data_IF_316857598975
#
_entry.id   IF_316857598975
#
_cell.length_a   1.000
_cell.length_b   1.000
_cell.length_c   1.000
_cell.angle_alpha   90.00
_cell.angle_beta   90.00
_cell.angle_gamma   90.00
#
_symmetry.space_group_name_H-M   'P 1'
#
loop_
_entity.id
_entity.type
_entity.pdbx_description
1 polymer ?
#
# COMPACT_ATOMS: atom_id res chain seq x y z
N UNK A 1 18.69 -24.28 42.97
CA UNK A 1 17.83 -22.99 44.00
C UNK A 1 17.31 -21.99 43.73
N UNK A 2 18.12 -21.22 42.46
CA UNK A 2 17.82 -19.63 42.23
C UNK A 2 16.98 -20.23 40.82
N UNK A 3 16.83 -20.91 40.27
CA UNK A 3 15.81 -21.26 39.18
C UNK A 3 14.29 -21.47 39.93
N UNK A 4 14.44 -22.03 40.42
CA UNK A 4 12.74 -22.49 41.85
C UNK A 4 12.89 -21.63 41.90
N UNK A 5 13.10 -20.66 42.93
CA UNK A 5 12.64 -19.46 43.76
C UNK A 5 11.98 -18.17 42.14
N UNK A 6 12.95 -18.10 41.31
CA UNK A 6 12.88 -17.36 40.22
C UNK A 6 10.91 -18.02 39.69
N UNK A 7 11.13 -18.90 38.78
CA UNK A 7 9.95 -19.61 38.35
C UNK A 7 8.79 -19.85 39.52
N UNK A 8 8.96 -20.00 41.00
CA UNK A 8 7.78 -19.51 42.19
C UNK A 8 7.49 -18.07 42.18
N UNK A 9 8.35 -17.06 42.03
CA UNK A 9 8.02 -16.00 42.09
C UNK A 9 7.45 -15.19 40.33
N UNK A 10 7.81 -15.93 39.20
CA UNK A 10 7.15 -15.95 38.25
C UNK A 10 5.62 -16.29 38.28
N UNK A 11 5.35 -17.55 38.81
CA UNK A 11 4.20 -18.17 38.88
C UNK A 11 3.13 -17.50 39.84
N UNK A 12 3.61 -17.21 41.19
CA UNK A 12 2.86 -16.08 41.92
C UNK A 12 2.57 -15.02 41.96
N UNK A 13 3.49 -14.09 41.27
CA UNK A 13 3.11 -13.17 40.37
C UNK A 13 2.37 -13.18 39.39
N UNK A 14 2.33 -13.64 38.10
CA UNK A 14 1.45 -14.27 37.39
C UNK A 14 0.03 -14.72 37.99
N UNK A 15 -0.33 -15.79 38.74
CA UNK A 15 -1.29 -15.76 39.37
C UNK A 15 -1.97 -14.43 40.11
N UNK A 16 -1.08 -13.80 41.15
CA UNK A 16 -1.30 -12.43 41.36
C UNK A 16 -2.28 -11.36 40.36
N UNK A 17 -1.55 -11.08 39.27
CA UNK A 17 -1.73 -10.97 38.45
C UNK A 17 -3.37 -10.42 37.64
N UNK A 18 -3.29 -12.30 37.74
CA UNK A 18 -4.63 -12.82 37.22
C UNK A 18 -6.19 -12.23 37.79
N UNK A 19 -5.44 -12.71 39.21
CA UNK A 19 -6.67 -12.58 40.19
C UNK A 19 -7.18 -11.23 40.84
N UNK A 20 -5.74 -10.50 40.82
CA UNK A 20 -6.07 -8.98 41.34
C UNK A 20 -6.43 -7.60 40.32
N UNK A 21 -6.42 -8.12 38.81
CA UNK A 21 -7.12 -7.13 37.44
C UNK A 21 -7.97 -7.71 37.02
N UNK A 22 -8.66 -8.96 37.57
CA UNK A 22 -9.28 -9.88 36.81
C UNK A 22 -9.32 -9.78 35.17
N UNK A 23 -8.08 -10.36 34.81
CA UNK A 23 -7.56 -10.35 33.55
C UNK A 23 -6.79 -11.19 33.79
N UNK A 24 -7.28 -12.83 33.52
CA UNK A 24 -6.79 -14.03 33.09
C UNK A 24 -6.32 -13.90 31.51
N UNK A 25 -5.59 -12.39 31.55
CA UNK A 25 -5.22 -11.98 30.06
C UNK A 25 -4.06 -12.72 30.37
N UNK A 26 -3.48 -13.15 28.34
CA UNK A 26 -2.07 -14.07 27.83
C UNK A 26 -0.77 -13.66 28.78
N UNK A 27 -0.69 -12.28 28.81
CA UNK A 27 0.38 -11.84 29.38
C UNK A 27 0.77 -12.76 30.93
N UNK A 28 -0.37 -12.86 31.61
CA UNK A 28 -0.46 -13.21 33.14
C UNK A 28 -0.60 -15.13 32.86
N UNK A 29 -1.05 -15.81 31.84
CA UNK A 29 -0.71 -17.13 31.68
C UNK A 29 0.24 -17.79 31.23
N UNK A 30 1.40 -16.52 30.07
CA UNK A 30 2.62 -16.84 29.62
C UNK A 30 3.45 -17.01 31.15
N UNK A 31 3.38 -15.75 32.11
CA UNK A 31 4.15 -15.45 33.04
C UNK A 31 3.78 -16.61 33.93
N UNK A 32 3.17 -16.62 34.65
CA UNK A 32 2.87 -18.04 35.29
C UNK A 32 3.02 -19.05 35.09
N UNK A 33 2.93 -19.73 33.62
CA UNK A 33 2.85 -21.44 33.43
C UNK A 33 4.03 -21.71 31.49
N UNK A 34 4.72 -20.58 31.41
CA UNK A 34 5.86 -20.83 30.30
C UNK A 34 7.20 -20.29 30.78
N UNK A 35 7.05 -19.38 31.72
CA UNK A 35 8.67 -19.26 32.25
C UNK A 35 9.07 -20.25 33.65
N UNK A 36 8.06 -20.87 34.33
CA UNK A 36 8.55 -22.15 35.31
C UNK A 36 8.65 -23.07 34.51
N UNK A 37 7.83 -23.66 32.94
CA UNK A 37 8.21 -24.74 32.61
C UNK A 37 9.28 -24.69 32.07
N UNK A 38 9.84 -23.17 31.30
CA UNK A 38 11.56 -23.01 30.80
C UNK A 38 12.16 -23.65 32.06
N UNK A 39 11.76 -22.17 32.62
CA UNK A 39 12.99 -22.92 33.91
C UNK A 39 13.43 -24.25 34.34
N UNK A 40 11.96 -25.16 34.50
CA UNK A 40 12.05 -26.35 34.92
C UNK A 40 12.65 -27.54 33.97
N UNK A 41 12.76 -27.33 32.59
CA UNK A 41 13.16 -27.82 31.41
C UNK A 41 15.01 -27.73 31.38
N UNK A 42 15.05 -26.21 31.68
CA UNK A 42 16.76 -25.92 32.19
C UNK A 42 17.32 -26.59 33.00
N UNK A 43 16.59 -26.68 34.10
CA UNK A 43 16.86 -27.24 35.48
C UNK A 43 17.13 -28.53 35.19
N UNK A 44 16.35 -29.52 33.91
CA UNK A 44 16.35 -30.39 34.76
C UNK A 44 17.94 -31.09 33.45
N UNK A 45 17.72 -30.34 32.10
CA UNK A 45 19.21 -30.30 31.85
C UNK A 45 20.76 -29.89 32.29
N UNK A 46 20.43 -29.31 33.12
CA UNK A 46 21.63 -28.60 34.14
C UNK A 46 21.67 -29.64 34.66
N UNK A 47 20.64 -30.85 35.52
CA UNK A 47 21.02 -32.23 36.61
C UNK A 47 21.34 -33.12 35.94
N UNK A 48 21.28 -32.78 34.23
CA UNK A 48 21.93 -34.19 33.34
C UNK A 48 20.49 -34.90 32.98
N UNK A 49 19.35 -34.84 33.66
CA UNK A 49 18.54 -35.40 33.41
C UNK A 49 17.85 -34.97 32.06
N UNK A 50 18.11 -34.66 31.26
CA UNK A 50 17.65 -34.11 29.73
C UNK A 50 18.78 -33.94 28.96
N UNK A 51 19.04 -35.16 27.48
CA UNK A 51 19.82 -34.41 26.77
C UNK A 51 19.45 -33.30 25.98
N UNK A 52 21.05 -32.63 25.33
CA UNK A 52 20.81 -31.29 24.56
C UNK A 52 19.58 -31.01 23.74
N UNK A 53 19.51 -32.31 22.75
CA UNK A 53 18.66 -32.50 21.43
C UNK A 53 17.47 -32.31 22.35
N UNK A 54 16.87 -32.91 23.45
CA UNK A 54 15.44 -33.16 23.79
C UNK A 54 15.26 -31.85 24.66
N UNK A 55 16.05 -31.02 25.25
CA UNK A 55 16.23 -29.59 25.91
C UNK A 55 15.86 -28.42 24.83
N UNK A 56 16.60 -28.24 23.57
CA UNK A 56 16.03 -27.85 22.16
C UNK A 56 14.88 -28.17 21.82
N UNK A 57 14.43 -29.32 21.99
CA UNK A 57 12.97 -29.81 21.38
C UNK A 57 11.97 -29.00 22.19
N UNK A 58 11.72 -29.15 23.75
CA UNK A 58 11.16 -28.86 24.70
C UNK A 58 10.83 -27.27 25.09
N UNK A 59 12.77 -26.51 24.69
CA UNK A 59 12.04 -25.32 24.47
C UNK A 59 11.65 -24.50 23.45
N UNK A 60 12.09 -24.98 22.06
CA UNK A 60 11.11 -24.60 21.18
C UNK A 60 9.91 -24.75 20.85
N UNK A 61 9.46 -25.85 21.26
CA UNK A 61 7.77 -26.10 21.99
C UNK A 61 6.96 -25.14 22.47
N UNK A 62 8.14 -24.90 23.59
CA UNK A 62 7.32 -23.74 24.73
C UNK A 62 7.12 -22.60 23.95
N UNK A 63 8.10 -22.12 22.87
CA UNK A 63 8.44 -21.12 22.28
C UNK A 63 7.40 -20.73 21.23
N UNK A 64 7.45 -22.09 20.15
CA UNK A 64 6.24 -22.27 19.39
C UNK A 64 4.55 -21.72 20.20
N UNK A 65 4.69 -22.90 20.74
CA UNK A 65 3.09 -22.66 21.46
C UNK A 65 2.89 -21.13 22.44
N UNK A 66 3.69 -20.59 22.92
CA UNK A 66 3.87 -18.62 23.31
C UNK A 66 3.53 -17.94 22.01
N UNK A 67 4.06 -18.17 21.07
CA UNK A 67 4.18 -17.15 19.71
C UNK A 67 2.95 -17.62 19.44
N UNK A 68 2.66 -18.77 18.75
CA UNK A 68 1.57 -19.61 17.92
C UNK A 68 0.03 -18.92 18.56
N UNK A 69 0.04 -19.29 20.40
CA UNK A 69 -0.86 -18.61 21.21
C UNK A 69 -1.26 -17.09 20.62
N UNK A 70 -0.21 -16.53 20.52
CA UNK A 70 -0.70 -15.00 20.68
C UNK A 70 -0.82 -14.48 19.29
N UNK A 71 -0.18 -15.35 18.26
CA UNK A 71 -0.54 -14.63 16.75
C UNK A 71 -2.02 -15.11 16.62
N UNK A 72 -2.60 -16.51 17.55
CA UNK A 72 -4.12 -17.23 17.28
C UNK A 72 -5.23 -15.42 17.65
N UNK A 73 -4.72 -15.00 19.21
CA UNK A 73 -5.40 -14.13 19.49
C UNK A 73 -5.74 -12.79 18.45
N UNK A 74 -4.92 -12.57 17.78
CA UNK A 74 -5.00 -11.22 16.62
C UNK A 74 -5.19 -11.81 15.40
N UNK A 75 -5.80 -12.78 15.64
CA UNK A 75 -6.45 -13.55 14.13
C UNK A 75 -8.07 -13.43 14.63
N UNK A 76 -9.20 -12.68 13.61
CA UNK A 76 -10.35 -12.86 13.50
C UNK A 76 -10.53 -14.09 11.91
N UNK A 77 -11.14 -15.21 12.22
CA UNK A 77 -11.54 -16.38 11.10
C UNK A 77 -12.69 -15.54 10.87
N UNK A 78 -13.14 -14.96 9.75
CA UNK A 78 -13.98 -14.61 9.29
C UNK A 78 -14.43 -14.92 7.85
N UNK A 79 -15.59 -15.75 7.62
CA UNK A 79 -16.18 -16.32 5.88
C UNK A 79 -15.83 -15.21 4.78
N UNK A 80 -15.79 -15.63 3.84
CA UNK A 80 -14.99 -15.07 2.95
C UNK A 80 -16.39 -13.90 2.24
N UNK A 81 -17.54 -14.26 2.16
CA UNK A 81 -19.05 -13.71 2.00
C UNK A 81 -19.15 -12.92 2.90
N UNK A 82 -18.86 -12.77 4.16
CA UNK A 82 -19.30 -12.06 5.47
C UNK A 82 -18.12 -10.93 5.36
N UNK A 83 -16.83 -11.06 5.38
CA UNK A 83 -16.21 -10.22 4.88
C UNK A 83 -16.06 -9.22 3.83
N UNK A 84 -16.30 -9.72 3.21
CA UNK A 84 -16.99 -9.13 1.67
C UNK A 84 -18.58 -8.03 1.54
N UNK A 85 -19.29 -8.50 2.78
CA UNK A 85 -20.51 -8.29 2.77
C UNK A 85 -21.14 -6.69 2.73
N UNK A 86 -20.10 -5.82 3.71
CA UNK A 86 -20.41 -4.40 3.02
C UNK A 86 -19.76 -4.09 2.24
N UNK A 87 -20.59 -3.20 1.49
CA UNK A 87 -20.31 -2.80 -0.26
C UNK A 87 -20.69 -3.27 -0.99
N UNK A 88 -20.80 -4.79 -1.34
CA UNK A 88 -20.74 -5.16 -2.19
C UNK A 88 -21.66 -5.12 -3.65
N UNK A 89 -22.84 -4.68 -3.25
CA UNK A 89 -23.84 -4.20 -4.26
C UNK A 89 -23.37 -3.42 -5.03
N UNK A 90 -22.48 -2.50 -4.38
CA UNK A 90 -22.19 -0.92 -4.83
C UNK A 90 -21.05 -1.26 -6.08
N UNK A 91 -20.21 -2.38 -4.97
CA UNK A 91 -19.14 -2.89 -5.92
C UNK A 91 -19.25 -3.80 -7.36
N UNK A 92 -20.03 -4.61 -7.46
CA UNK A 92 -20.86 -5.23 -8.05
C UNK A 92 -21.14 -4.40 -9.03
N UNK A 93 -22.08 -3.51 -8.67
CA UNK A 93 -22.43 -2.22 -9.92
C UNK A 93 -21.44 -1.51 -10.39
N UNK A 94 -19.87 -1.36 -10.09
CA UNK A 94 -19.29 -0.77 -10.57
C UNK A 94 -18.26 -1.08 -11.01
N UNK A 95 -17.74 -2.12 -10.96
CA UNK A 95 -17.50 -3.47 -11.65
C UNK A 95 -17.74 -3.65 -13.00
N UNK A 96 -18.70 -3.54 -13.16
CA UNK A 96 -19.61 -3.87 -15.04
C UNK A 96 -19.53 -2.04 -15.31
N UNK A 97 -18.91 -0.88 -15.02
CA UNK A 97 -19.08 0.07 -15.55
C UNK A 97 -17.79 0.13 -16.60
N UNK A 98 -17.78 0.67 -17.67
CA UNK A 98 -16.70 0.28 -18.71
C UNK A 98 -15.56 1.24 -18.50
N UNK A 99 -14.51 0.79 -18.99
CA UNK A 99 -13.41 1.60 -18.73
C UNK A 99 -12.44 1.67 -17.48
N UNK A 100 -11.33 2.31 -17.74
CA UNK A 100 -10.29 2.21 -16.44
C UNK A 100 -10.41 3.43 -15.49
N UNK A 101 -11.30 3.82 -14.45
CA UNK A 101 -11.56 4.48 -13.08
C UNK A 101 -11.35 4.47 -11.71
N UNK A 102 -10.94 5.27 -11.10
CA UNK A 102 -11.07 5.60 -9.96
C UNK A 102 -12.47 5.81 -8.86
N UNK A 103 -12.75 5.43 -8.07
CA UNK A 103 -13.94 5.69 -7.29
C UNK A 103 -13.27 6.22 -5.96
N UNK A 104 -14.04 7.41 -5.13
CA UNK A 104 -13.86 8.09 -3.92
C UNK A 104 -14.85 7.73 -3.16
N UNK A 105 -14.60 6.94 -2.03
CA UNK A 105 -15.91 6.93 -1.39
C UNK A 105 -15.74 7.66 0.27
N UNK A 106 -16.30 8.92 0.37
CA UNK A 106 -16.08 9.57 1.43
C UNK A 106 -16.78 9.45 2.67
N UNK A 107 -17.57 8.50 2.84
CA UNK A 107 -18.15 7.88 3.80
C UNK A 107 -17.88 6.03 3.81
N UNK A 108 -16.73 5.42 4.03
CA UNK A 108 -16.77 4.22 3.51
C UNK A 108 -17.35 3.07 2.77
N UNK A 109 -18.38 3.48 2.11
CA UNK A 109 -19.59 2.90 1.77
C UNK A 109 -18.92 2.16 0.94
N UNK A 110 -18.09 1.90 0.27
CA UNK A 110 -17.04 0.59 -0.99
C UNK A 110 -15.83 0.53 0.30
N UNK A 111 -15.73 -0.31 0.85
CA UNK A 111 -14.53 -0.76 1.72
C UNK A 111 -13.49 -0.97 0.99
N UNK A 112 -12.22 -0.62 1.33
CA UNK A 112 -11.12 -1.16 0.17
C UNK A 112 -10.93 -2.94 -0.07
N UNK A 113 -11.26 -3.59 1.18
CA UNK A 113 -10.86 -5.37 0.94
C UNK A 113 -12.05 -5.74 -0.40
N UNK A 114 -13.43 -4.62 -0.16
CA UNK A 114 -14.42 -4.94 -1.37
C UNK A 114 -14.01 -4.83 -2.52
N UNK A 115 -13.78 -3.41 -2.37
CA UNK A 115 -13.44 -2.51 -3.85
C UNK A 115 -11.88 -3.67 -4.44
N UNK A 116 -11.16 -4.20 -3.68
CA UNK A 116 -9.75 -4.78 -3.98
C UNK A 116 -10.48 -6.43 -5.08
N UNK A 117 -11.78 -6.91 -4.24
CA UNK A 117 -11.53 -8.22 -4.98
C UNK A 117 -12.81 -7.99 -6.02
N UNK A 118 -13.77 -7.13 -6.13
CA UNK A 118 -13.89 -6.60 -7.75
C UNK A 118 -13.02 -5.95 -8.55
N UNK A 119 -11.43 -5.92 -8.45
CA UNK A 119 -10.50 -5.08 -9.25
C UNK A 119 -10.68 -3.60 -9.36
N UNK A 120 -11.64 -2.96 -8.05
CA UNK A 120 -12.27 -1.50 -8.48
C UNK A 120 -10.89 -1.09 -7.60
N UNK A 121 -10.56 0.52 -8.47
CA UNK A 121 -9.17 1.28 -8.24
C UNK A 121 -10.23 2.36 -7.02
N UNK A 122 -9.27 2.58 -5.75
CA UNK A 122 -9.72 3.79 -5.29
C UNK A 122 -8.88 4.96 -5.17
N UNK A 123 -9.10 6.16 -4.94
CA UNK A 123 -8.44 7.64 -4.76
C UNK A 123 -8.35 7.49 -3.20
N UNK A 124 -9.31 7.09 -2.20
CA UNK A 124 -9.05 6.77 -1.07
C UNK A 124 -8.93 5.53 -0.36
N UNK A 125 -8.88 5.25 0.80
CA UNK A 125 -8.61 3.97 1.57
C UNK A 125 -8.14 4.07 3.19
N UNK A 126 -7.81 2.57 3.31
CA UNK A 126 -6.85 2.16 4.69
C UNK A 126 -5.05 2.25 4.35
N UNK A 127 -4.56 3.81 4.70
CA UNK A 127 -3.23 2.91 4.50
C UNK A 127 -2.62 3.64 5.69
N UNK A 128 -1.83 2.72 6.51
CA UNK A 128 -1.08 3.36 7.69
C UNK A 128 -0.02 4.36 7.18
N UNK A 129 0.59 4.09 5.96
CA UNK A 129 2.25 5.23 5.41
C UNK A 129 1.40 5.58 4.05
N UNK A 130 1.38 6.67 4.33
CA UNK A 130 0.54 7.69 3.11
C UNK A 130 1.75 8.38 2.73
N UNK A 131 2.19 9.24 1.31
CA UNK A 131 3.21 9.90 0.88
C UNK A 131 2.36 11.51 1.30
N UNK A 132 3.28 12.07 2.27
CA UNK A 132 3.14 13.14 2.80
C UNK A 132 2.10 14.60 1.23
N UNK A 133 2.64 14.38 0.16
CA UNK A 133 2.58 14.97 -0.74
C UNK A 133 0.74 15.11 -1.06
N UNK A 134 0.35 13.49 -1.17
CA UNK A 134 -0.99 13.12 -1.39
C UNK A 134 -1.79 12.98 -0.73
N UNK A 135 -1.35 12.93 0.81
CA UNK A 135 -2.19 13.25 1.89
C UNK A 135 -2.82 15.15 1.76
N UNK A 136 -1.36 15.91 1.87
CA UNK A 136 -1.78 17.36 1.23
C UNK A 136 -2.79 17.70 -0.04
N UNK A 137 -2.50 17.08 -1.11
CA UNK A 137 -3.24 16.61 -2.08
C UNK A 137 -4.71 16.48 -1.99
N UNK A 138 -5.40 15.41 -1.61
CA UNK A 138 -6.13 14.84 -0.73
C UNK A 138 -6.93 15.40 0.06
N UNK A 139 -6.70 16.44 1.29
CA UNK A 139 -6.98 17.38 1.93
C UNK A 139 -7.89 18.64 1.42
N UNK A 140 -7.22 18.92 0.29
CA UNK A 140 -7.66 20.51 -0.67
C UNK A 140 -8.94 19.23 -1.60
N UNK A 141 -8.52 18.35 -2.67
CA UNK A 141 -9.49 17.54 -3.84
C UNK A 141 -10.58 17.24 -2.28
N UNK A 142 -10.85 16.22 -1.45
CA UNK A 142 -11.98 15.86 -0.82
C UNK A 142 -12.46 16.74 0.10
N UNK A 143 -11.85 18.44 0.87
CA UNK A 143 -12.43 19.24 0.99
C UNK A 143 -12.25 19.33 2.62
N UNK A 144 -11.51 18.34 3.31
CA UNK A 144 -11.33 18.04 4.51
C UNK A 144 -10.35 18.43 4.89
N UNK A 145 -10.32 20.15 5.28
CA UNK A 145 -8.76 20.75 5.96
C UNK A 145 -8.01 20.47 6.98
N UNK A 146 -8.37 19.00 7.35
CA UNK A 146 -7.48 18.52 8.35
C UNK A 146 -6.14 18.00 8.27
N UNK A 147 -4.92 18.35 8.09
CA UNK A 147 -3.94 17.62 7.76
C UNK A 147 -3.51 17.15 8.85
N UNK A 148 -4.05 16.63 10.27
CA UNK A 148 -3.59 15.49 11.05
C UNK A 148 -3.27 14.04 10.34
N UNK A 149 -2.57 13.52 10.89
CA UNK A 149 -2.01 12.25 10.28
C UNK A 149 -3.51 11.29 11.01
N UNK A 150 -4.27 10.69 10.07
CA UNK A 150 -4.76 9.63 9.82
C UNK A 150 -4.90 8.33 9.37
N UNK A 151 -4.84 7.33 9.92
CA UNK A 151 -4.72 5.96 8.74
C UNK A 151 -5.42 6.18 8.07
N UNK A 152 -6.37 6.43 7.68
CA UNK A 152 -7.45 6.86 6.61
C UNK A 152 -7.14 8.01 5.55
N UNK A 153 -7.58 7.92 4.92
CA UNK A 153 -7.67 9.59 3.53
C UNK A 153 -9.10 8.72 3.05
N UNK A 154 -9.93 9.43 3.25
CA UNK A 154 -10.10 10.97 3.96
C UNK A 154 -10.05 10.81 5.52
N UNK A 155 -9.37 11.93 6.35
CA UNK A 155 -9.54 11.80 7.69
C UNK A 155 -11.17 11.58 8.19
N UNK A 156 -11.78 10.47 8.81
CA UNK A 156 -13.29 11.11 9.03
C UNK A 156 -13.11 11.65 10.57
N UNK A 157 -12.09 11.78 11.49
CA UNK A 157 -12.17 12.59 12.89
C UNK A 157 -12.75 11.29 13.54
N UNK A 158 -13.45 11.96 14.76
CA UNK A 158 -14.81 10.64 15.57
C UNK A 158 -16.08 11.04 15.27
N UNK A 159 -16.75 11.41 14.23
CA UNK A 159 -17.81 11.07 14.02
C UNK A 159 -17.82 9.70 12.90
N UNK A 160 -19.44 9.51 13.03
CA UNK A 160 -19.37 7.91 12.30
C UNK A 160 -19.38 8.27 10.47
N UNK A 161 -18.91 7.03 10.21
CA UNK A 161 -18.15 7.23 8.81
C UNK A 161 -19.04 7.53 8.13
N UNK A 162 -20.66 7.22 7.81
CA UNK A 162 -21.73 7.48 7.14
C UNK A 162 -22.23 8.92 7.06
N UNK A 163 -21.76 9.64 8.04
CA UNK A 163 -21.90 10.94 8.35
C UNK A 163 -20.93 12.10 8.44
N UNK A 164 -19.46 11.51 8.96
CA UNK A 164 -18.79 12.27 9.09
C UNK A 164 -18.14 13.76 8.07
N UNK A 165 -18.34 13.37 6.60
CA UNK A 165 -18.29 14.14 5.73
C UNK A 165 -19.31 14.53 4.71
N UNK A 166 -20.36 14.31 5.57
CA UNK A 166 -22.13 14.88 4.59
C UNK A 166 -21.97 16.14 4.32
N UNK A 167 -21.47 17.18 4.88
CA UNK A 167 -21.17 18.80 5.11
C UNK A 167 -19.77 19.14 4.43
N UNK A 168 -19.31 18.17 3.82
CA UNK A 168 -17.72 18.67 3.48
C UNK A 168 -17.73 18.55 1.64
N UNK A 169 -17.78 19.50 0.90
CA UNK A 169 -17.65 19.70 -0.22
C UNK A 169 -16.40 19.90 -1.20
N UNK A 170 -16.25 18.18 -1.84
CA UNK A 170 -14.63 17.84 -2.42
C UNK A 170 -14.82 19.38 -3.42
N UNK A 171 -13.27 19.45 -4.36
CA UNK A 171 -13.47 19.78 -5.38
C UNK A 171 -12.94 18.39 -6.78
N UNK A 172 -14.19 18.31 -7.48
CA UNK A 172 -14.25 17.09 -8.14
C UNK A 172 -13.50 17.98 -9.30
N UNK A 173 -12.89 18.63 -9.79
CA UNK A 173 -11.74 18.63 -10.87
C UNK A 173 -10.65 18.54 -10.27
N UNK A 174 -10.12 18.35 -8.87
CA UNK A 174 -9.07 17.65 -8.35
C UNK A 174 -8.92 16.29 -8.20
N UNK A 175 -10.33 15.98 -7.74
CA UNK A 175 -10.78 14.31 -7.71
C UNK A 175 -10.62 13.97 -9.05
N UNK A 176 -11.13 14.71 -10.32
CA UNK A 176 -11.17 14.49 -11.61
C UNK A 176 -9.79 13.77 -12.25
N UNK A 177 -8.72 14.74 -11.86
CA UNK A 177 -7.10 14.61 -12.07
C UNK A 177 -6.92 13.00 -11.79
N UNK A 178 -7.46 12.71 -10.46
CA UNK A 178 -7.36 11.18 -10.06
C UNK A 178 -8.09 10.15 -10.41
N UNK A 179 -8.32 10.90 -12.16
CA UNK A 179 -9.45 9.74 -12.93
C UNK A 179 -10.74 9.22 -11.89
N UNK A 180 -10.96 10.15 -10.63
CA UNK A 180 -12.09 9.37 -9.98
C UNK A 180 -13.17 9.99 -11.10
N UNK A 181 -13.96 8.66 -11.42
CA UNK A 181 -15.19 8.53 -12.31
C UNK A 181 -16.64 8.84 -11.43
N UNK A 182 -16.32 7.88 -10.58
CA UNK A 182 -17.20 7.62 -9.63
C UNK A 182 -17.31 7.58 -8.13
N UNK A 183 -18.10 8.17 -7.50
CA UNK A 183 -18.07 8.61 -6.17
C UNK A 183 -19.26 7.71 -5.37
N UNK A 184 -18.97 7.26 -4.04
CA UNK A 184 -19.54 6.31 -3.47
C UNK A 184 -19.86 6.47 -2.08
N UNK A 185 -21.41 6.69 -1.66
CA UNK A 185 -21.40 7.86 -0.72
C UNK A 185 -22.91 6.94 0.34
N UNK A 186 -22.82 7.20 1.52
CA UNK A 186 -24.07 6.57 2.51
C UNK A 186 -24.67 8.02 2.45
N UNK A 187 -24.67 9.18 1.57
CA UNK A 187 -25.64 10.31 2.22
C UNK A 187 -25.69 11.39 0.08
N UNK A 188 -26.79 11.95 0.68
CA UNK A 188 -26.89 12.89 -0.77
C UNK A 188 -25.78 13.81 -1.33
N UNK A 189 -25.70 13.65 -1.80
CA UNK A 189 -25.10 15.11 -2.67
C UNK A 189 -25.22 16.01 -4.13
N UNK A 190 -25.69 17.24 -3.32
CA UNK A 190 -26.18 18.43 -4.53
C UNK A 190 -24.98 19.69 -5.59
N UNK A 191 -24.00 19.16 -5.20
CA UNK A 191 -22.92 19.75 -6.08
C UNK A 191 -22.68 20.12 -7.12
N UNK A 192 -22.46 20.90 -7.88
CA UNK A 192 -22.45 20.74 -9.56
C UNK A 192 -21.48 20.68 -10.01
N UNK A 193 -21.88 19.32 -11.27
CA UNK A 193 -20.82 18.36 -12.09
C UNK A 193 -20.86 17.43 -11.20
N UNK A 194 -21.92 16.46 -10.53
CA UNK A 194 -21.55 15.95 -10.17
C UNK A 194 -23.29 15.05 -10.14
N UNK A 195 -23.13 13.51 -10.75
CA UNK A 195 -24.69 13.72 -10.89
C UNK A 195 -24.90 11.80 -10.73
N UNK A 196 -26.55 12.12 -9.80
CA UNK A 196 -26.30 10.46 -9.38
C UNK A 196 -26.92 9.71 -10.28
N UNK A 197 -26.44 8.49 -10.35
CA UNK A 197 -25.94 7.67 -11.17
C UNK A 197 -27.14 6.32 -10.50
N UNK A 198 -27.25 5.91 -9.72
CA UNK A 198 -28.01 5.07 -8.75
C UNK A 198 -27.67 5.16 -7.74
N UNK A 199 -28.95 4.52 -6.61
CA UNK A 199 -28.37 4.17 -4.92
C UNK A 199 -29.19 2.48 -4.89
N UNK A 200 -27.84 2.06 -4.22
CA UNK A 200 -28.11 0.48 -3.98
C UNK A 200 -27.63 0.06 -2.81
N UNK A 201 -28.34 -0.19 -2.09
CA UNK A 201 -28.51 -0.96 -0.67
C UNK A 201 -27.89 0.36 0.35
N UNK A 202 -28.58 1.18 0.09
CA UNK A 202 -28.15 2.46 1.26
C UNK A 202 -26.65 3.32 0.56
N UNK A 203 -25.99 2.93 -0.37
CA UNK A 203 -25.18 3.24 -1.60
C UNK A 203 -25.57 4.64 -2.73
N UNK A 204 -24.78 5.85 -2.47
CA UNK A 204 -25.30 6.75 -3.69
C UNK A 204 -24.44 6.40 -4.33
N UNK A 205 -24.49 6.28 -5.97
CA UNK A 205 -23.35 6.01 -6.78
C UNK A 205 -23.15 7.03 -7.23
N UNK A 206 -22.65 8.28 -7.81
CA UNK A 206 -22.50 9.57 -8.14
C UNK A 206 -21.68 9.26 -9.67
N UNK A 207 -21.96 10.06 -10.11
CA UNK A 207 -20.57 10.32 -11.63
C UNK A 207 -20.10 12.09 -11.73
N UNK A 208 -18.77 11.72 -11.32
CA UNK A 208 -17.72 12.86 -11.27
C UNK A 208 -17.60 13.17 -13.10
N UNK A 209 -18.41 14.84 -13.39
CA UNK A 209 -18.51 15.33 -14.58
C UNK A 209 -17.35 16.06 -15.06
N UNK A 210 -15.85 16.07 -14.45
CA UNK A 210 -15.02 16.75 -14.57
C UNK A 210 -13.87 15.27 -14.29
N UNK A 211 -14.41 13.83 -14.46
CA UNK A 211 -13.18 13.41 -14.63
C UNK A 211 -11.88 13.27 -15.67
N UNK A 212 -10.83 13.05 -15.25
CA UNK A 212 -9.78 13.11 -16.56
C UNK A 212 -9.76 11.40 -16.99
N UNK A 213 -9.07 11.31 -18.48
CA UNK A 213 -9.07 9.94 -18.65
C UNK A 213 -7.54 9.72 -17.51
N UNK A 214 -7.72 8.00 -17.16
CA UNK A 214 -5.95 7.83 -16.79
C UNK A 214 -4.64 7.98 -17.71
N UNK A 215 -5.15 8.63 -18.73
CA UNK A 215 -3.43 9.40 -19.27
C UNK A 215 -3.86 10.07 -20.00
N UNK A 216 -3.27 11.00 -20.74
CA UNK A 216 -3.60 12.23 -21.56
C UNK A 216 -2.26 13.11 -22.06
N UNK A 217 -1.63 13.84 -23.35
CA UNK A 217 -1.17 14.20 -23.07
C UNK A 217 -1.59 16.17 -23.24
N UNK A 218 -0.39 16.41 -22.73
CA UNK A 218 -0.69 18.43 -22.95
C UNK A 218 0.55 18.85 -23.34
N UNK A 219 0.02 20.08 -23.84
CA UNK A 219 0.84 20.66 -25.14
C UNK A 219 1.20 22.20 -24.39
N UNK A 220 0.54 22.74 -23.34
CA UNK A 220 0.74 24.12 -22.79
C UNK A 220 1.87 23.38 -21.59
N UNK A 221 2.60 24.02 -21.16
CA UNK A 221 3.01 24.11 -19.66
C UNK A 221 3.25 25.28 -18.80
N UNK A 222 3.22 25.18 -18.03
CA UNK A 222 3.62 25.99 -16.71
C UNK A 222 5.13 25.58 -16.01
N UNK A 223 5.77 26.45 -15.18
CA UNK A 223 6.76 26.18 -14.38
C UNK A 223 6.23 26.02 -12.99
N UNK A 224 6.50 24.96 -12.42
CA UNK A 224 6.21 25.14 -10.89
C UNK A 224 6.24 25.99 -10.19
N UNK A 225 5.31 26.28 -9.39
CA UNK A 225 5.60 27.10 -8.33
C UNK A 225 5.27 26.42 -6.53
N UNK A 226 6.28 27.46 -5.79
CA UNK A 226 6.12 26.89 -4.52
C UNK A 226 5.09 26.44 -3.76
N UNK A 227 4.18 27.11 -4.26
CA UNK A 227 2.25 26.56 -4.02
C UNK A 227 1.57 25.95 -5.28
N UNK A 228 2.55 25.20 -5.70
CA UNK A 228 1.52 24.46 -6.45
C UNK A 228 0.01 24.18 -6.95
N UNK A 229 -0.55 23.52 -5.31
CA UNK A 229 -1.65 23.32 -5.49
C UNK A 229 -2.64 24.27 -5.44
N UNK A 230 -2.67 25.58 -5.06
CA UNK A 230 -3.29 26.78 -5.42
C UNK A 230 -2.88 27.31 -6.99
N UNK A 231 -1.81 26.81 -7.45
CA UNK A 231 -1.69 26.99 -9.00
C UNK A 231 -2.44 26.03 -10.11
N UNK A 232 -2.33 24.56 -9.28
CA UNK A 232 -3.47 23.94 -10.53
C UNK A 232 -4.77 24.34 -10.15
N UNK A 233 -4.92 24.46 -8.86
CA UNK A 233 -6.44 24.95 -8.82
C UNK A 233 -7.17 25.92 -9.57
N UNK A 234 -6.41 27.20 -10.02
CA UNK A 234 -6.53 28.40 -10.41
C UNK A 234 -6.42 27.66 -11.94
N UNK A 235 -6.41 27.18 -12.73
CA UNK A 235 -6.11 26.33 -14.41
C UNK A 235 -7.68 26.11 -14.75
N UNK A 236 -8.20 26.60 -15.52
CA UNK A 236 -9.43 26.44 -16.37
C UNK A 236 -9.82 25.16 -16.25
N UNK A 237 -8.41 24.50 -17.06
CA UNK A 237 -8.70 23.31 -17.81
C UNK A 237 -7.23 22.37 -17.08
N UNK A 238 -7.23 21.44 -16.23
CA UNK A 238 -6.44 20.50 -15.79
C UNK A 238 -5.61 19.92 -17.13
N UNK A 239 -6.04 19.23 -17.96
CA UNK A 239 -6.01 18.22 -18.78
C UNK A 239 -5.21 19.58 -20.08
N UNK A 240 -5.58 20.19 -20.33
CA UNK A 240 -4.54 21.01 -21.43
C UNK A 240 -3.31 21.56 -20.77
N UNK A 241 -2.88 21.76 -19.32
CA UNK A 241 -1.88 22.39 -18.99
C UNK A 241 -1.15 21.65 -17.84
N UNK A 242 0.13 21.40 -18.52
CA UNK A 242 0.70 20.40 -17.43
C UNK A 242 1.64 21.39 -16.63
N UNK A 243 1.58 21.43 -15.43
CA UNK A 243 2.40 22.39 -14.69
C UNK A 243 3.87 21.41 -13.85
N UNK A 244 5.44 22.06 -14.70
CA UNK A 244 6.45 20.82 -14.97
C UNK A 244 7.74 21.31 -13.48
N UNK A 245 8.46 20.94 -13.06
CA UNK A 245 9.64 20.89 -12.59
C UNK A 245 11.25 21.30 -13.78
N UNK A 246 10.52 20.75 -14.64
CA UNK A 246 11.51 20.63 -15.99
C UNK A 246 11.35 20.90 -16.87
N UNK A 247 11.38 20.60 -18.66
CA UNK A 247 11.49 21.43 -19.43
C UNK A 247 10.12 21.59 -19.92
N UNK A 248 10.08 23.09 -20.09
CA UNK A 248 8.90 23.75 -20.66
C UNK A 248 8.64 23.91 -22.25
N UNK A 249 8.33 23.22 -23.11
CA UNK A 249 8.12 23.16 -24.44
C UNK A 249 7.22 24.24 -24.78
N UNK A 250 7.41 25.18 -25.59
CA UNK A 250 6.61 26.35 -26.21
C UNK A 250 5.54 25.99 -26.26
N UNK A 251 4.49 26.67 -25.34
CA UNK A 251 3.40 26.44 -24.61
C UNK A 251 2.57 26.52 -26.38
N UNK A 252 1.69 25.29 -27.00
CA UNK A 252 0.91 25.24 -27.78
C UNK A 252 -0.33 25.61 -27.82
N UNK A 253 -1.18 26.57 -27.50
CA UNK A 253 -2.45 26.63 -27.42
C UNK A 253 -3.41 26.40 -28.04
N UNK A 254 -3.21 26.10 -29.43
CA UNK A 254 -4.31 25.70 -30.33
C UNK A 254 -3.99 24.30 -30.46
N UNK A 255 -3.45 23.38 -29.62
CA UNK A 255 -3.59 22.14 -29.69
C UNK A 255 -4.74 21.36 -28.35
N UNK A 256 -5.71 20.88 -28.66
CA UNK A 256 -6.43 20.37 -27.00
C UNK A 256 -5.17 19.06 -26.48
N UNK A 257 -5.71 18.56 -25.38
CA UNK A 257 -5.26 17.74 -24.62
C UNK A 257 -5.67 16.49 -25.55
N UNK A 258 -4.40 15.66 -25.97
CA UNK A 258 -4.31 14.33 -26.97
C UNK A 258 -4.48 12.91 -25.83
N UNK A 259 -5.34 12.33 -26.82
CA UNK A 259 -5.80 10.99 -26.73
C UNK A 259 -4.78 10.06 -26.57
N UNK A 260 -4.91 9.02 -24.84
CA UNK A 260 -3.79 7.75 -25.01
C UNK A 260 -4.37 6.56 -24.78
N UNK A 261 -3.95 5.75 -25.42
CA UNK A 261 -4.76 4.37 -25.20
C UNK A 261 -3.52 4.17 -24.06
N UNK A 262 -4.21 2.68 -23.15
CA UNK A 262 -3.72 2.19 -22.59
C UNK A 262 -3.77 0.66 -22.79
N UNK A 263 -2.78 -0.03 -22.74
CA UNK A 263 -2.29 -1.07 -23.81
C UNK A 263 -2.62 -2.35 -22.47
N UNK A 264 -1.81 -1.88 -21.13
CA UNK A 264 -1.26 -2.35 -20.36
C UNK A 264 -1.56 -1.93 -19.35
N UNK A 265 -2.31 -2.34 -18.44
CA UNK A 265 -2.41 -1.56 -16.54
C UNK A 265 -2.01 -2.42 -15.67
N UNK A 266 -1.04 -2.72 -14.65
CA UNK A 266 -0.78 -3.28 -14.03
C UNK A 266 -0.19 -2.79 -12.65
N UNK A 267 0.30 -3.23 -11.51
CA UNK A 267 1.09 -2.35 -10.31
C UNK A 267 2.35 -1.90 -10.50
N UNK A 268 3.20 -3.22 -11.27
CA UNK A 268 4.61 -2.55 -11.84
C UNK A 268 4.81 -2.39 -12.93
N UNK A 269 4.07 -2.40 -14.26
CA UNK A 269 4.10 -2.12 -15.28
C UNK A 269 2.88 -1.37 -16.29
N UNK A 270 3.14 0.05 -16.66
CA UNK A 270 2.08 0.38 -17.68
C UNK A 270 2.56 0.50 -19.02
N UNK A 271 1.54 0.15 -19.93
CA UNK A 271 1.99 0.28 -21.51
C UNK A 271 0.83 1.24 -21.56
N UNK A 272 1.46 1.63 -22.68
CA UNK A 272 0.70 3.18 -23.20
C UNK A 272 1.11 3.44 -24.61
N UNK A 273 -0.38 3.78 -26.00
CA UNK A 273 0.38 3.98 -27.01
C UNK A 273 -0.41 5.51 -26.93
N UNK A 274 0.47 6.70 -27.97
CA UNK A 274 -0.19 7.61 -28.16
C UNK A 274 0.66 8.08 -29.78
N UNK A 275 -0.42 9.04 -29.88
CA UNK A 275 0.30 9.58 -31.37
C UNK A 275 0.13 11.39 -30.84
N UNK A 276 1.20 11.99 -31.03
CA UNK A 276 1.39 13.60 -30.52
C UNK A 276 1.42 14.44 -32.10
N UNK A 277 1.18 15.23 -32.03
CA UNK A 277 1.06 16.46 -33.36
C UNK A 277 2.12 16.79 -33.25
N UNK A 278 2.62 17.40 -31.82
CA UNK A 278 3.70 18.74 -31.48
C UNK A 278 4.47 17.71 -30.25
N UNK A 279 5.40 18.51 -29.75
CA UNK A 279 6.22 18.65 -28.73
C UNK A 279 5.16 18.46 -27.14
N UNK A 280 4.98 17.58 -26.07
CA UNK A 280 3.93 17.99 -25.47
C UNK A 280 4.20 17.04 -24.37
N UNK A 281 3.40 17.14 -22.99
CA UNK A 281 3.70 16.11 -21.96
C UNK A 281 2.89 14.95 -21.79
N UNK A 282 3.23 13.68 -21.71
CA UNK A 282 2.24 12.14 -21.38
C UNK A 282 1.99 12.65 -20.14
N UNK A 283 0.83 13.19 -19.42
CA UNK A 283 0.49 12.86 -18.01
C UNK A 283 -0.23 11.52 -17.93
N UNK A 284 0.29 10.65 -16.67
CA UNK A 284 -0.81 10.37 -16.13
C UNK A 284 -1.34 10.56 -15.15
N UNK A 285 -2.87 9.96 -14.12
CA UNK A 285 -2.94 10.09 -13.11
C UNK A 285 -3.05 9.22 -12.40
N UNK A 286 -1.49 9.41 -11.79
CA UNK A 286 -0.38 8.42 -11.30
C UNK A 286 0.79 8.91 -10.73
N UNK A 287 0.51 8.30 -9.09
CA UNK A 287 0.98 9.43 -8.20
C UNK A 287 2.85 9.23 -8.08
N UNK A 288 3.65 10.13 -8.38
CA UNK A 288 4.76 9.97 -8.94
C UNK A 288 5.54 9.25 -7.39
N UNK A 289 6.46 8.90 -7.95
CA UNK A 289 7.21 8.18 -7.27
C UNK A 289 8.61 7.42 -7.62
N UNK A 290 9.65 7.51 -6.30
CA UNK A 290 10.97 7.14 -7.30
C UNK A 290 11.62 5.51 -7.27
N UNK A 291 11.56 5.09 -8.52
CA UNK A 291 11.84 4.29 -8.92
C UNK A 291 11.47 3.72 -10.17
N UNK A 292 9.99 4.16 -10.65
CA UNK A 292 9.46 4.09 -11.81
C UNK A 292 10.96 4.59 -13.01
N UNK A 293 10.88 3.91 -13.99
CA UNK A 293 11.89 4.18 -15.24
C UNK A 293 10.88 4.15 -17.06
N UNK A 294 10.99 4.85 -17.54
CA UNK A 294 10.26 4.85 -19.06
C UNK A 294 10.97 4.19 -19.83
N UNK A 295 10.46 3.66 -20.95
CA UNK A 295 10.86 3.70 -22.20
C UNK A 295 10.06 4.29 -23.33
N UNK A 296 10.67 4.95 -24.05
CA UNK A 296 9.78 5.71 -24.79
C UNK A 296 10.87 5.50 -25.92
N UNK A 297 9.58 4.47 -27.18
CA UNK A 297 10.37 4.00 -28.38
C UNK A 297 11.72 3.35 -28.52
N UNK A 298 11.40 2.29 -27.17
CA UNK A 298 12.67 1.45 -26.57
C UNK A 298 13.28 2.22 -26.09
N UNK A 299 13.53 3.43 -26.12
CA UNK A 299 14.75 4.41 -25.43
C UNK A 299 14.79 4.87 -23.67
N UNK A 300 15.76 4.50 -22.89
CA UNK A 300 15.18 5.17 -21.46
C UNK A 300 14.91 6.55 -21.51
N UNK A 301 14.13 7.18 -20.66
CA UNK A 301 13.79 8.40 -20.59
C UNK A 301 13.32 8.66 -18.79
N UNK A 302 13.30 9.73 -18.25
CA UNK A 302 13.03 10.30 -16.70
C UNK A 302 11.56 10.04 -16.77
N UNK A 303 11.24 9.42 -15.33
CA UNK A 303 9.43 9.62 -15.32
C UNK A 303 9.84 10.94 -14.10
N UNK A 304 9.54 12.01 -15.00
CA UNK A 304 9.15 13.73 -13.90
C UNK A 304 8.10 13.88 -13.18
N UNK A 305 7.76 14.55 -12.50
CA UNK A 305 6.89 14.46 -11.41
C UNK A 305 6.03 16.02 -12.24
N UNK A 306 4.90 15.75 -12.32
CA UNK A 306 4.03 16.70 -13.24
C UNK A 306 2.65 16.94 -12.76
N UNK A 307 2.31 18.19 -12.60
CA UNK A 307 0.95 18.73 -11.88
C UNK A 307 1.27 18.69 -9.92
N UNK A 308 2.50 18.82 -9.67
CA UNK A 308 2.95 18.89 -8.05
C UNK A 308 3.07 17.10 -7.54
N UNK A 309 1.90 15.97 -8.24
CA UNK A 309 1.73 15.19 -7.84
C UNK A 309 1.98 13.83 -8.85
N UNK A 310 1.72 13.94 -10.01
CA UNK A 310 1.17 12.95 -10.93
C UNK A 310 2.79 12.65 -11.88
N UNK A 311 2.71 11.16 -12.41
CA UNK A 311 4.04 10.94 -13.16
C UNK A 311 3.71 11.28 -14.55
N UNK A 312 4.75 12.33 -15.46
CA UNK A 312 4.63 12.35 -16.64
C UNK A 312 6.26 12.50 -17.35
N UNK A 313 5.95 11.90 -18.93
CA UNK A 313 7.36 11.58 -20.05
C UNK A 313 6.83 12.82 -20.98
N UNK A 314 8.41 13.40 -21.30
CA UNK A 314 8.44 14.55 -22.19
C UNK A 314 8.37 13.46 -23.23
N UNK A 315 7.26 13.75 -24.46
CA UNK A 315 7.31 13.36 -25.44
C UNK A 315 7.74 14.51 -26.35
N UNK A 316 9.13 14.78 -26.88
CA UNK A 316 9.82 15.68 -27.37
C UNK A 316 9.49 16.08 -29.18
N UNK A 317 8.78 15.20 -29.67
CA UNK A 317 8.53 15.32 -31.61
C UNK A 317 7.26 14.86 -31.72
N UNK A 318 6.53 15.27 -32.90
CA UNK A 318 5.18 15.07 -33.22
C UNK A 318 5.95 13.55 -33.74
N UNK A 319 4.67 12.67 -33.83
CA UNK A 319 5.01 11.23 -33.88
C UNK A 319 4.02 10.17 -33.32
N UNK A 320 4.06 8.71 -33.48
CA UNK A 320 3.71 7.78 -32.65
C UNK A 320 4.81 7.64 -31.73
N UNK A 321 4.33 7.50 -30.46
CA UNK A 321 4.93 6.94 -29.13
C UNK A 321 4.16 5.57 -28.49
N UNK A 322 5.12 4.32 -28.21
CA UNK A 322 5.03 3.65 -27.75
C UNK A 322 5.83 3.62 -26.22
N UNK A 323 4.79 4.27 -25.51
CA UNK A 323 5.81 4.21 -23.78
C UNK A 323 5.52 3.33 -23.23
N UNK A 324 6.40 2.31 -22.25
CA UNK A 324 6.34 1.65 -21.51
C UNK A 324 6.74 2.03 -19.72
N UNK A 325 6.15 1.72 -18.56
CA UNK A 325 6.93 2.52 -17.35
C UNK A 325 6.78 0.99 -16.33
N UNK A 326 8.19 1.17 -15.99
CA UNK A 326 8.21 -0.07 -15.04
C UNK A 326 8.62 0.58 -13.47
N UNK A 327 8.27 -0.05 -12.64
CA UNK A 327 8.47 -0.16 -11.42
C UNK A 327 9.56 -0.79 -10.89
N UNK A 328 11.01 -0.29 -10.61
CA UNK A 328 12.00 -1.21 -10.51
C UNK A 328 12.93 -0.66 -9.56
N UNK A 329 12.45 -0.54 -8.41
CA UNK A 329 13.35 0.07 -7.02
C UNK A 329 14.38 -0.56 -6.63
N UNK A 330 15.71 0.50 -6.22
CA UNK A 330 16.73 -0.21 -6.61
C UNK A 330 16.73 -1.03 -4.90
N UNK A 331 16.22 -0.85 -4.03
CA UNK A 331 15.92 -1.84 -2.66
C UNK A 331 15.64 -3.22 -2.95
N UNK A 332 14.88 -3.48 -3.89
CA UNK A 332 14.25 -4.54 -4.42
C UNK A 332 15.76 -5.58 -5.06
N UNK A 333 16.09 -4.74 -6.29
CA UNK A 333 17.27 -4.86 -6.79
C UNK A 333 18.42 -5.75 -5.71
N UNK A 334 18.42 -4.81 -4.49
CA UNK A 334 19.98 -4.83 -3.31
C UNK A 334 19.13 -6.33 -2.97
N UNK A 335 18.11 -6.12 -2.34
CA UNK A 335 17.49 -7.36 -1.54
C UNK A 335 17.80 -8.45 -2.03
N UNK A 336 17.59 -8.55 -3.21
CA UNK A 336 17.70 -10.23 -3.93
C UNK A 336 18.95 -10.95 -4.38
N UNK A 337 19.86 -9.42 -4.54
CA UNK A 337 21.49 -9.64 -4.23
C UNK A 337 21.74 -10.18 -2.81
N UNK A 338 21.85 -9.53 -2.01
CA UNK A 338 21.79 -9.89 -0.25
C UNK A 338 20.99 -11.50 -0.49
N UNK A 339 19.69 -11.62 -0.30
CA UNK A 339 19.41 -12.85 -0.26
C UNK A 339 19.83 -14.65 -1.06
N UNK A 340 20.62 -13.80 -2.01
CA UNK A 340 21.08 -15.08 -2.95
C UNK A 340 22.73 -15.29 -2.83
N UNK A 341 22.66 -14.23 -1.98
CA UNK A 341 24.59 -14.36 -0.93
C UNK A 341 24.11 -15.14 0.22
N UNK A 342 23.34 -15.10 1.18
CA UNK A 342 22.60 -15.25 2.06
C UNK A 342 22.29 -16.42 1.60
N UNK A 343 22.12 -17.34 1.04
CA UNK A 343 21.63 -18.29 0.56
C UNK A 343 22.69 -19.16 0.54
N UNK A 344 23.09 -18.75 -0.86
CA UNK A 344 24.76 -19.41 -1.11
C UNK A 344 25.59 -20.02 -0.27
N UNK A 345 25.71 -18.31 1.10
CA UNK A 345 26.42 -18.88 2.22
C UNK A 345 25.73 -19.53 3.23
N UNK A 346 24.69 -19.69 3.39
CA UNK A 346 23.94 -21.08 4.11
C UNK A 346 23.74 -22.69 3.50
N UNK A 347 23.74 -22.55 2.15
CA UNK A 347 24.60 -23.62 1.25
C UNK A 347 25.83 -23.89 1.59
N UNK A 348 26.89 -23.17 1.77
CA UNK A 348 27.82 -23.52 1.96
C UNK A 348 28.08 -24.20 3.46
N UNK A 349 27.74 -23.67 4.22
CA UNK A 349 27.19 -23.98 5.83
C UNK A 349 26.98 -25.20 6.10
N UNK A 350 25.74 -25.46 5.50
CA UNK A 350 25.04 -26.66 5.13
C UNK A 350 26.31 -27.86 4.63
N UNK A 351 26.79 -27.57 3.43
CA UNK A 351 27.62 -29.15 2.82
C UNK A 351 28.68 -28.59 3.70
N UNK A 352 29.37 -28.00 4.49
CA UNK A 352 30.70 -27.76 5.54
C UNK A 352 30.53 -29.02 6.76
N UNK A 353 29.68 -28.85 7.00
CA UNK A 353 29.02 -29.30 8.21
C UNK A 353 28.32 -31.14 8.09
N UNK A 354 28.19 -31.24 6.52
CA UNK A 354 27.90 -32.53 6.33
C UNK A 354 29.06 -32.95 5.43
N UNK A 355 30.00 -32.74 5.13
CA UNK A 355 31.41 -33.44 4.66
C UNK A 355 31.85 -34.11 5.52
N UNK A 356 32.12 -35.33 5.16
CA UNK A 356 32.34 -36.85 5.60
C UNK A 356 33.71 -36.21 6.10
N UNK A 357 33.97 -36.20 7.64
CA UNK A 357 35.39 -36.20 8.33
C UNK A 357 36.32 -37.62 7.79
N UNK A 358 37.04 -36.85 6.79
CA UNK A 358 38.28 -38.06 6.04
C UNK A 358 39.15 -38.56 7.19
N UNK A 359 38.97 -39.26 8.36
CA UNK A 359 39.81 -39.89 8.91
C UNK A 359 41.33 -39.54 8.50
N UNK A 360 42.30 -38.87 9.07
CA UNK A 360 43.56 -39.09 8.64
C UNK A 360 44.21 -40.21 9.26
N UNK A 361 44.30 -41.32 8.79
CA UNK A 361 44.80 -42.50 9.75
C UNK A 361 46.29 -41.95 10.14
N UNK A 362 46.63 -42.11 11.49
CA UNK A 362 48.21 -42.07 11.91
C UNK A 362 48.89 -42.75 11.22
N UNK A 363 50.44 -42.13 10.58
CA UNK A 363 51.39 -43.15 10.29
C UNK A 363 51.79 -44.49 11.18
N UNK A 364 51.64 -44.67 10.68
CA UNK A 364 51.96 -46.60 11.72
C UNK A 364 53.39 -46.32 11.82
N UNK A 365 53.35 -46.07 13.31
CA UNK A 365 54.78 -46.05 14.19
C UNK A 365 54.66 -47.27 14.24
N UNK A 366 55.70 -47.95 13.39
CA UNK A 366 56.92 -48.95 13.69
C UNK A 366 58.46 -48.79 13.21
N UNK A 367 58.66 -48.51 14.73
CA UNK A 367 60.36 -48.83 14.70
C UNK A 367 60.17 -50.02 15.53
#
# INVERSE_FOLDING_TARGET
RLAVVVGAIAFILGVGLAVGFGQAGRAVIGLALLVPLGLVIILLRVRGRLSGQLTMLLLGLLLYIDLASFDLSMMKFVPLDEALAQGRPAAEFLAQQPGLFRVYSPSYSLPTQTAAAYHLQQADGVEPVHLSIYAEFMAQAAGYHDTEFSVTIPHFGDQPLDVALKDVEPDLKLLGMLNVTYLASAFTMGWPGLSLVTEIDGTYIYRNDYALPRAWVSYQTRQVEPDWLAQIEALPDLAAVAVVEGVAPPANKSIPAGHVEIVTYAADVIELETTTDAPGWLVMSEIWYPGWQATVNGSIQPVERVDGLLRGVYLAQAGQYQVTLRYQPRSVIWGNWLAAITAVMLGLVVIWRFRPRTKISAPDDTF
#
